data_IF_203345897719
#
_entry.id   IF_203345897719
#
_cell.length_a   1.000
_cell.length_b   1.000
_cell.length_c   1.000
_cell.angle_alpha   90.00
_cell.angle_beta   90.00
_cell.angle_gamma   90.00
#
_symmetry.space_group_name_H-M   'P 1'
#
loop_
_entity.id
_entity.type
_entity.pdbx_description
1 polymer ?
#
# COMPACT_ATOMS: atom_id res chain seq x y z
N UNK A 1 -5.72 3.94 -29.25
CA UNK A 1 -6.42 4.89 -27.88
C UNK A 1 -6.80 6.02 -28.16
N UNK A 2 -7.64 6.82 -27.53
CA UNK A 2 -7.91 8.44 -27.60
C UNK A 2 -6.72 8.86 -26.94
N UNK A 3 -6.14 10.19 -27.36
CA UNK A 3 -5.00 10.77 -26.70
C UNK A 3 -5.07 11.14 -25.32
N UNK A 4 -6.16 11.73 -25.31
CA UNK A 4 -6.79 11.80 -23.77
C UNK A 4 -6.88 11.04 -22.83
N UNK A 5 -7.51 9.50 -23.45
CA UNK A 5 -7.50 8.73 -22.46
C UNK A 5 -5.96 8.31 -22.14
N UNK A 6 -5.12 8.28 -23.31
CA UNK A 6 -3.77 7.65 -22.98
C UNK A 6 -3.28 8.39 -22.01
N UNK A 7 -2.94 10.26 -21.69
CA UNK A 7 -2.25 10.88 -21.06
C UNK A 7 -3.19 10.62 -20.10
N UNK A 8 -4.32 10.40 -19.76
CA UNK A 8 -5.03 10.04 -18.35
C UNK A 8 -4.33 8.96 -17.26
N UNK A 9 -3.58 7.66 -18.41
CA UNK A 9 -3.35 6.87 -17.81
C UNK A 9 -1.61 6.88 -17.55
N UNK A 10 -0.83 7.20 -18.22
CA UNK A 10 0.09 8.00 -17.46
C UNK A 10 0.00 8.89 -16.95
N UNK A 11 -0.89 9.38 -16.22
CA UNK A 11 -1.13 10.33 -15.01
C UNK A 11 -1.17 9.60 -14.04
N UNK A 12 -2.50 8.45 -14.12
CA UNK A 12 -3.00 7.44 -13.42
C UNK A 12 -1.31 6.84 -12.92
N UNK A 13 -0.80 6.28 -13.55
CA UNK A 13 0.37 5.52 -13.27
C UNK A 13 1.53 6.68 -12.56
N UNK A 14 1.74 7.76 -13.03
CA UNK A 14 2.58 8.67 -11.89
C UNK A 14 2.48 9.08 -10.71
N UNK A 15 1.14 9.16 -10.49
CA UNK A 15 0.61 9.54 -9.55
C UNK A 15 0.46 8.11 -8.65
N UNK A 16 -0.06 7.34 -8.54
CA UNK A 16 -0.47 5.74 -8.05
C UNK A 16 1.23 5.12 -7.61
N UNK A 17 2.22 5.34 -8.57
CA UNK A 17 3.80 4.40 -8.08
C UNK A 17 4.62 4.85 -7.99
N UNK A 18 4.29 5.50 -6.60
CA UNK A 18 5.88 6.45 -5.78
C UNK A 18 6.31 5.40 -5.25
N UNK A 19 7.22 6.12 -4.69
CA UNK A 19 8.47 5.63 -3.90
C UNK A 19 8.23 6.34 -2.29
N UNK A 20 8.12 4.80 -1.56
CA UNK A 20 7.91 4.68 -0.38
C UNK A 20 8.62 4.02 0.34
N UNK A 21 9.10 4.09 1.88
CA UNK A 21 9.91 3.72 2.34
C UNK A 21 9.03 3.22 4.12
N UNK A 22 9.11 1.92 4.15
CA UNK A 22 8.06 1.57 5.39
C UNK A 22 6.82 1.25 5.27
N UNK A 23 6.22 1.28 5.93
CA UNK A 23 4.30 2.03 5.77
C UNK A 23 4.21 3.24 6.28
N UNK A 24 3.28 3.46 4.59
CA UNK A 24 3.19 5.17 4.82
C UNK A 24 2.57 5.56 6.05
N UNK A 25 1.54 4.88 6.77
CA UNK A 25 0.81 5.22 7.88
C UNK A 25 1.88 5.41 8.93
N UNK A 26 2.58 4.74 9.70
CA UNK A 26 3.63 5.55 10.63
C UNK A 26 4.21 6.97 10.10
N UNK A 27 4.57 6.88 8.72
CA UNK A 27 5.29 7.86 8.44
C UNK A 27 4.72 8.90 7.94
N UNK A 28 3.58 8.68 7.91
CA UNK A 28 2.68 10.31 8.68
C UNK A 28 2.66 10.92 9.30
N UNK A 29 2.43 9.97 10.42
CA UNK A 29 2.53 10.26 12.16
C UNK A 29 4.20 10.93 12.37
N UNK A 30 5.28 10.27 11.90
CA UNK A 30 6.43 10.79 12.00
C UNK A 30 6.28 12.30 11.07
N UNK A 31 5.67 13.02 9.94
CA UNK A 31 5.88 13.87 9.52
C UNK A 31 5.12 14.51 10.06
N UNK A 32 3.67 13.97 10.68
CA UNK A 32 3.00 15.01 11.68
C UNK A 32 3.80 15.23 12.29
N UNK A 33 4.68 14.91 13.56
CA UNK A 33 5.77 15.03 14.63
C UNK A 33 6.51 15.98 14.25
N UNK A 34 7.43 15.85 13.62
CA UNK A 34 8.12 16.54 12.96
C UNK A 34 7.73 18.02 12.45
N UNK A 35 6.48 18.38 12.09
CA UNK A 35 6.02 19.50 11.67
C UNK A 35 5.80 20.18 12.81
N UNK A 36 5.22 19.66 13.88
CA UNK A 36 4.66 19.69 14.91
C UNK A 36 5.66 20.50 15.89
N UNK A 37 6.84 19.57 16.25
CA UNK A 37 8.25 19.96 16.91
C UNK A 37 8.57 21.63 15.80
N UNK A 38 8.77 21.40 14.32
CA UNK A 38 9.29 22.55 14.23
C UNK A 38 8.03 23.67 14.45
N UNK A 39 6.56 23.88 14.10
CA UNK A 39 6.39 24.69 14.85
C UNK A 39 6.01 25.10 15.79
N UNK A 40 6.11 24.11 16.82
CA UNK A 40 6.36 24.51 18.39
C UNK A 40 8.02 25.36 18.55
N UNK A 41 8.90 24.94 18.02
CA UNK A 41 10.10 25.34 18.17
C UNK A 41 11.17 25.23 19.12
N UNK A 42 11.03 23.83 19.60
CA UNK A 42 11.37 23.19 20.75
C UNK A 42 10.91 21.82 21.09
N UNK A 43 11.81 21.20 22.09
CA UNK A 43 11.37 20.20 22.18
C UNK A 43 9.62 19.80 23.66
N UNK A 44 8.86 19.15 22.95
CA UNK A 44 7.86 18.67 23.56
C UNK A 44 7.98 18.02 24.73
N UNK A 45 6.60 18.37 25.92
CA UNK A 45 7.06 17.65 27.46
C UNK A 45 5.26 16.59 27.29
N UNK A 46 4.60 16.92 26.23
CA UNK A 46 3.40 16.50 26.60
C UNK A 46 2.67 16.08 24.67
N UNK A 47 2.41 14.90 24.31
CA UNK A 47 2.22 14.89 22.91
C UNK A 47 1.09 14.29 23.04
N UNK A 48 -0.06 14.72 22.46
CA UNK A 48 -1.35 14.10 22.26
C UNK A 48 -1.45 13.50 20.86
N UNK A 49 -1.87 12.20 20.20
CA UNK A 49 -2.06 11.65 19.40
C UNK A 49 -3.36 11.65 19.10
N UNK A 50 -4.26 12.22 18.59
CA UNK A 50 -5.46 11.24 17.82
C UNK A 50 -5.80 10.98 16.97
N UNK A 51 -6.21 9.73 16.31
CA UNK A 51 -5.76 9.17 14.96
C UNK A 51 -6.78 8.34 14.80
N UNK A 52 -7.46 8.67 13.25
CA UNK A 52 -8.24 7.63 12.84
C UNK A 52 -8.38 6.21 13.22
N UNK A 53 -9.52 5.16 13.42
CA UNK A 53 -9.28 3.79 14.00
C UNK A 53 -8.80 3.03 12.36
N UNK A 54 -8.47 3.59 11.59
CA UNK A 54 -8.35 3.33 10.63
C UNK A 54 -5.93 3.09 10.55
N UNK A 55 -6.21 3.80 10.69
CA UNK A 55 -4.69 4.56 11.50
C UNK A 55 -3.84 3.54 12.68
N UNK A 56 -5.16 3.62 13.57
CA UNK A 56 -5.02 2.25 15.08
C UNK A 56 -4.73 1.16 14.26
N UNK A 57 -4.95 0.79 13.40
CA UNK A 57 -5.57 -0.82 13.18
C UNK A 57 -3.90 -0.77 12.05
N UNK A 58 -3.49 0.36 11.17
CA UNK A 58 -2.21 0.26 10.07
C UNK A 58 -1.08 0.28 11.19
N UNK A 59 -0.85 1.07 11.81
CA UNK A 59 0.21 1.29 13.11
C UNK A 59 0.89 0.68 13.88
N UNK A 60 -0.31 0.09 14.66
CA UNK A 60 -0.36 -0.89 16.13
C UNK A 60 0.71 -1.43 16.15
N UNK A 61 0.91 -2.33 15.21
CA UNK A 61 1.80 -3.75 14.77
C UNK A 61 2.96 -3.72 14.36
N UNK A 62 3.10 -2.71 13.60
CA UNK A 62 3.93 -2.19 12.24
C UNK A 62 5.60 -1.69 13.40
N UNK A 63 6.62 -2.38 12.90
CA UNK A 63 8.06 -1.86 13.06
C UNK A 63 8.20 -0.33 12.36
N UNK A 64 8.56 0.66 12.98
CA UNK A 64 8.76 2.24 12.27
C UNK A 64 10.65 1.56 12.18
N UNK A 65 10.58 2.31 10.40
CA UNK A 65 11.73 1.90 10.12
C UNK A 65 12.86 3.14 11.13
N UNK A 66 14.18 2.44 10.98
CA UNK A 66 15.31 3.52 11.57
C UNK A 66 14.80 3.32 13.17
N UNK A 67 13.67 2.54 13.92
CA UNK A 67 13.88 3.01 15.14
C UNK A 67 14.35 1.21 16.29
N UNK A 68 15.08 0.74 15.89
CA UNK A 68 16.07 -0.68 15.99
C UNK A 68 14.68 -1.77 16.77
N UNK A 69 14.15 -1.75 15.83
CA UNK A 69 12.52 -2.47 15.61
C UNK A 69 11.28 -2.36 16.84
N UNK A 70 11.49 -0.67 17.47
CA UNK A 70 10.31 -0.43 17.80
C UNK A 70 9.01 -0.14 17.31
N UNK A 71 8.21 -0.60 17.74
CA UNK A 71 6.80 -0.27 16.88
C UNK A 71 5.50 0.92 17.58
N UNK A 72 4.79 0.66 16.86
CA UNK A 72 3.66 1.49 17.25
C UNK A 72 3.59 3.20 16.87
N UNK A 73 2.33 4.22 17.03
CA UNK A 73 1.71 5.01 17.42
C UNK A 73 2.66 5.87 17.70
N UNK A 74 3.18 5.71 19.01
CA UNK A 74 4.17 6.84 20.16
C UNK A 74 5.63 6.29 19.51
N UNK A 75 5.86 5.76 19.17
CA UNK A 75 7.34 5.34 17.83
C UNK A 75 7.34 6.24 17.41
N UNK A 76 6.69 5.93 16.30
CA UNK A 76 6.36 6.66 15.02
C UNK A 76 6.36 8.51 15.45
N UNK A 77 5.64 8.99 15.74
CA UNK A 77 5.17 10.60 16.89
C UNK A 77 7.03 11.15 16.80
N UNK A 78 7.26 9.94 17.97
CA UNK A 78 8.21 10.34 18.68
C UNK A 78 9.17 10.48 17.96
N UNK A 79 9.56 9.46 17.13
CA UNK A 79 11.02 9.49 15.92
C UNK A 79 10.48 10.67 15.10
N UNK A 80 9.66 11.50 14.26
CA UNK A 80 9.71 12.69 13.70
C UNK A 80 9.78 13.90 14.80
N UNK A 81 9.43 13.37 15.68
CA UNK A 81 9.82 14.59 16.61
C UNK A 81 11.41 14.95 17.13
N UNK A 82 12.43 14.04 16.95
CA UNK A 82 13.67 13.78 17.30
C UNK A 82 14.47 14.07 16.16
N UNK A 83 13.99 12.90 15.32
CA UNK A 83 14.82 13.02 13.88
C UNK A 83 14.25 13.02 12.93
N UNK A 84 13.14 13.23 12.82
CA UNK A 84 12.35 13.80 11.48
C UNK A 84 13.10 15.21 10.24
N UNK A 85 12.87 15.26 9.71
CA UNK A 85 12.92 16.05 8.24
C UNK A 85 11.53 16.49 7.81
N UNK A 86 10.96 17.63 8.11
CA UNK A 86 9.53 17.79 8.12
C UNK A 86 9.48 18.11 6.50
N UNK A 87 10.55 18.47 5.33
CA UNK A 87 10.79 18.95 4.30
C UNK A 87 10.99 17.63 3.50
N UNK A 88 10.93 16.67 4.03
CA UNK A 88 11.28 15.15 3.30
C UNK A 88 9.87 14.31 3.14
N UNK A 89 8.86 14.83 3.61
CA UNK A 89 7.17 14.33 3.78
C UNK A 89 7.49 12.89 3.89
N UNK A 90 7.09 12.01 2.75
CA UNK A 90 7.00 10.72 3.30
C UNK A 90 8.72 9.88 2.89
N UNK A 91 9.85 10.92 3.22
CA UNK A 91 11.14 10.60 3.66
C UNK A 91 11.40 10.85 4.51
N UNK A 92 10.49 11.48 5.70
CA UNK A 92 11.01 12.62 6.71
C UNK A 92 11.80 11.54 7.93
N UNK A 93 11.96 10.58 7.76
CA UNK A 93 12.93 9.83 8.64
C UNK A 93 13.92 9.07 8.22
N UNK A 94 13.89 9.12 7.25
CA UNK A 94 15.41 8.39 6.00
C UNK A 94 16.58 8.94 6.58
N UNK A 95 16.77 9.89 7.35
CA UNK A 95 17.97 10.15 7.50
C UNK A 95 18.27 10.32 9.18
N UNK A 96 17.76 9.71 10.09
CA UNK A 96 17.83 9.83 11.42
C UNK A 96 18.67 8.97 11.85
N UNK A 97 19.45 9.43 12.53
CA UNK A 97 21.21 9.10 13.26
C UNK A 97 20.44 7.93 14.66
N UNK A 98 21.92 7.55 15.21
CA UNK A 98 21.55 6.92 16.44
C UNK A 98 21.56 7.78 17.74
N UNK A 99 22.21 9.26 17.62
CA UNK A 99 21.92 10.46 18.57
C UNK A 99 19.71 10.60 18.47
N UNK A 100 19.25 10.53 17.56
CA UNK A 100 18.32 10.67 17.43
C UNK A 100 17.09 9.89 17.52
N UNK A 101 17.50 8.47 18.09
CA UNK A 101 16.91 7.03 18.31
C UNK A 101 16.85 6.94 19.71
N UNK A 102 18.15 7.38 20.78
CA UNK A 102 18.49 7.70 22.25
C UNK A 102 17.00 9.03 22.35
N UNK A 103 17.59 10.04 21.72
CA UNK A 103 16.81 11.07 21.78
C UNK A 103 14.86 10.64 22.58
N UNK A 104 15.05 9.86 20.61
CA UNK A 104 13.30 8.98 20.77
C UNK A 104 12.90 8.34 22.11
N UNK A 105 13.81 7.62 22.42
CA UNK A 105 14.38 6.55 23.64
C UNK A 105 13.69 7.41 24.93
N UNK A 106 14.64 8.50 24.87
CA UNK A 106 14.11 9.26 26.44
C UNK A 106 12.99 10.42 26.34
N UNK A 107 12.31 10.61 25.15
CA UNK A 107 11.39 11.51 25.05
C UNK A 107 9.97 10.42 25.24
N UNK A 108 10.19 9.02 25.10
CA UNK A 108 8.86 8.19 25.13
C UNK A 108 9.12 7.63 26.59
N UNK A 109 10.13 8.15 27.42
CA UNK A 109 10.21 7.94 29.02
C UNK A 109 9.90 9.12 29.73
N UNK A 110 10.50 10.62 29.23
CA UNK A 110 10.22 11.42 30.15
C UNK A 110 8.66 12.10 29.74
N UNK A 111 8.44 12.18 28.28
CA UNK A 111 7.15 12.84 28.03
C UNK A 111 5.70 12.56 28.45
N UNK A 112 4.49 13.56 28.61
CA UNK A 112 3.46 12.80 29.16
C UNK A 112 2.84 12.30 27.42
N UNK A 113 3.17 11.18 26.98
CA UNK A 113 1.98 10.69 25.46
C UNK A 113 0.93 9.85 25.64
N UNK A 114 -0.32 10.38 25.33
CA UNK A 114 -1.23 10.09 24.98
C UNK A 114 -1.83 9.71 23.39
N UNK A 115 -2.30 8.68 23.31
CA UNK A 115 -2.86 7.84 22.16
C UNK A 115 -4.17 7.98 22.41
N UNK A 116 -5.43 8.56 21.61
CA UNK A 116 -6.85 8.09 21.30
C UNK A 116 -7.30 8.25 19.86
N UNK A 117 -8.37 7.55 20.02
CA UNK A 117 -9.00 7.64 18.83
C UNK A 117 -9.53 8.72 18.54
N UNK A 118 -9.48 9.18 16.89
CA UNK A 118 -10.46 10.48 16.61
C UNK A 118 -11.59 9.85 15.49
N UNK A 119 -12.95 9.85 15.79
CA UNK A 119 -13.92 10.00 15.46
C UNK A 119 -13.62 10.99 13.74
N UNK A 120 -13.90 10.75 13.11
CA UNK A 120 -13.43 11.10 11.48
C UNK A 120 -14.52 10.40 10.34
N UNK A 121 -14.77 11.62 9.59
CA UNK A 121 -14.97 10.61 7.88
C UNK A 121 -13.94 10.33 7.32
N UNK A 122 -12.52 10.66 7.76
CA UNK A 122 -11.65 10.44 6.41
C UNK A 122 -10.78 9.27 7.28
N UNK A 123 -11.05 8.25 6.75
CA UNK A 123 -10.01 6.82 6.92
C UNK A 123 -8.62 7.32 7.32
N UNK A 124 -7.62 7.65 6.78
CA UNK A 124 -6.63 8.48 6.80
C UNK A 124 -6.98 9.66 8.05
N UNK A 125 -6.50 10.07 9.20
CA UNK A 125 -6.89 11.50 9.80
C UNK A 125 -6.11 11.38 11.00
N UNK A 126 -4.81 12.06 11.14
CA UNK A 126 -3.96 12.28 12.41
C UNK A 126 -4.04 13.85 12.69
N UNK A 127 -4.43 13.62 13.57
CA UNK A 127 -4.21 15.24 14.73
C UNK A 127 -3.09 15.08 15.80
N UNK A 128 -2.10 15.88 15.52
CA UNK A 128 -0.71 15.44 16.79
C UNK A 128 -0.49 16.92 17.25
N UNK A 129 -0.99 17.19 18.74
CA UNK A 129 -0.91 18.06 19.46
C UNK A 129 0.32 17.93 20.64
N UNK A 130 1.06 19.25 20.69
CA UNK A 130 2.69 18.43 21.13
C UNK A 130 2.45 19.80 21.85
N UNK A 131 3.03 20.41 23.19
CA UNK A 131 3.18 21.46 23.72
C UNK A 131 4.56 20.91 25.10
N UNK A 132 5.06 22.37 25.47
CA UNK A 132 5.85 22.53 26.41
C UNK A 132 5.47 23.76 27.33
N UNK A 133 6.36 24.07 28.53
CA UNK A 133 5.91 24.86 29.18
C UNK A 133 5.06 26.48 28.64
N UNK A 134 5.87 26.31 27.47
CA UNK A 134 5.80 27.96 26.87
C UNK A 134 4.78 28.14 25.90
N UNK A 135 4.97 27.00 25.06
CA UNK A 135 4.13 26.97 23.68
C UNK A 135 2.81 25.82 23.29
N UNK A 136 2.03 25.67 22.73
CA UNK A 136 1.33 24.46 22.32
C UNK A 136 1.51 24.47 20.60
N UNK A 137 1.56 23.43 20.00
CA UNK A 137 1.84 23.66 18.31
C UNK A 137 0.89 22.10 18.07
N UNK A 138 -0.35 22.38 17.31
CA UNK A 138 -1.14 21.09 16.34
C UNK A 138 -1.04 20.93 15.19
N UNK A 139 -0.61 20.03 14.42
CA UNK A 139 -0.68 19.47 13.09
C UNK A 139 -1.72 18.88 12.99
N UNK A 140 -2.52 18.43 11.58
CA UNK A 140 -3.95 18.44 11.32
C UNK A 140 -3.16 17.56 10.16
N UNK A 141 -3.25 16.09 9.67
CA UNK A 141 -3.70 15.76 8.70
C UNK A 141 -4.29 15.00 8.16
N UNK A 142 -5.24 15.31 7.01
CA UNK A 142 -6.45 14.23 6.62
C UNK A 142 -6.85 13.62 5.03
N UNK A 143 -7.25 12.92 4.87
CA UNK A 143 -7.24 12.21 2.92
C UNK A 143 -6.28 11.43 2.79
N UNK A 144 -5.17 11.94 2.70
CA UNK A 144 -3.92 11.55 2.01
C UNK A 144 -2.79 11.53 3.24
N UNK A 145 -1.68 11.17 3.00
CA UNK A 145 -0.54 11.25 3.90
C UNK A 145 0.32 11.65 4.23
N UNK A 146 0.14 13.24 3.42
CA UNK A 146 0.96 14.53 2.88
C UNK A 146 0.06 15.65 3.13
N UNK A 147 -1.24 15.60 3.11
CA UNK A 147 -1.97 16.66 3.13
C UNK A 147 -2.44 17.53 4.73
N UNK A 148 -1.84 18.00 4.91
CA UNK A 148 -2.13 18.91 5.91
C UNK A 148 -3.52 20.32 5.94
N UNK A 149 -4.33 19.65 6.58
CA UNK A 149 -5.44 20.53 6.27
C UNK A 149 -5.48 22.14 7.78
N UNK A 150 -5.17 21.55 8.98
CA UNK A 150 -4.66 22.71 9.63
C UNK A 150 -3.38 22.36 10.53
N UNK A 151 -2.33 23.68 10.76
CA UNK A 151 -1.29 23.77 11.68
C UNK A 151 -1.87 25.16 12.47
N UNK A 152 -1.63 25.07 13.73
CA UNK A 152 -1.78 26.08 14.80
C UNK A 152 -0.47 26.16 15.42
N UNK A 153 -0.20 27.61 15.90
CA UNK A 153 0.52 27.26 17.22
C UNK A 153 0.03 28.67 18.31
N UNK A 154 -0.15 28.27 19.41
CA UNK A 154 -0.56 28.87 20.90
C UNK A 154 -2.11 29.84 20.43
N UNK A 155 -2.85 28.61 19.79
CA UNK A 155 -4.66 29.28 19.28
C UNK A 155 -4.14 29.83 18.14
N UNK A 156 -2.84 30.47 17.44
CA UNK A 156 -3.40 30.78 15.95
C UNK A 156 -3.10 30.02 14.82
N UNK A 157 -3.83 30.08 14.14
CA UNK A 157 -4.09 29.20 12.47
C UNK A 157 -2.28 29.87 11.74
N UNK A 158 -1.40 28.74 11.35
CA UNK A 158 -0.69 29.17 10.62
C UNK A 158 -0.77 28.56 8.95
N UNK A 159 -1.47 27.11 9.09
CA UNK A 159 -2.28 26.57 7.84
C UNK A 159 -3.83 26.64 8.42
N UNK A 160 -4.69 26.85 7.61
CA UNK A 160 -6.12 26.18 7.07
C UNK A 160 -6.13 25.37 5.07
N UNK A 161 -6.72 24.51 5.35
CA UNK A 161 -6.90 24.23 4.19
C UNK A 161 -8.21 23.06 4.26
N UNK A 162 -8.98 22.91 3.05
CA UNK A 162 -10.23 22.30 3.21
C UNK A 162 -9.83 20.48 3.29
N UNK A 163 -9.91 19.93 3.76
CA UNK A 163 -9.72 18.34 3.94
C UNK A 163 -10.58 17.81 2.62
N UNK A 164 -9.42 17.43 2.27
CA UNK A 164 -9.76 16.49 0.42
C UNK A 164 -10.96 15.95 0.65
N UNK A 165 -11.95 15.99 -0.30
CA UNK A 165 -13.04 14.98 -0.39
C UNK A 165 -13.03 13.91 -0.33
N UNK A 166 -13.37 12.79 -0.11
CA UNK A 166 -12.81 11.10 -1.20
C UNK A 166 -13.98 11.11 -1.67
N UNK A 167 -13.71 12.04 -2.44
CA UNK A 167 -14.18 11.83 -4.13
C UNK A 167 -13.28 11.20 -4.78
N UNK A 168 -13.59 9.91 -5.88
CA UNK A 168 -13.11 9.03 -7.01
C UNK A 168 -12.61 10.49 -7.91
N UNK A 169 -11.11 10.41 -7.81
CA UNK A 169 -10.88 11.38 -8.89
C UNK A 169 -11.24 10.69 -10.44
N UNK A 170 -12.02 11.74 -10.86
CA UNK A 170 -12.43 11.33 -12.29
C UNK A 170 -12.35 10.58 -13.11
N UNK A 171 -10.77 10.45 -13.13
CA UNK A 171 -9.69 9.60 -13.83
C UNK A 171 -9.83 8.59 -13.98
N UNK A 172 -9.73 7.99 -12.51
CA UNK A 172 -10.29 6.27 -12.12
C UNK A 172 -11.23 5.89 -12.34
N UNK A 173 -12.52 6.80 -12.87
CA UNK A 173 -13.55 5.93 -13.46
C UNK A 173 -13.25 5.68 -14.60
N UNK A 174 -12.34 6.13 -15.37
CA UNK A 174 -12.17 5.59 -16.88
C UNK A 174 -11.35 4.65 -17.33
N UNK A 175 -11.06 3.70 -16.53
CA UNK A 175 -10.52 2.52 -16.29
C UNK A 175 -11.48 2.05 -16.52
N UNK A 176 -11.23 1.04 -17.26
CA UNK A 176 -11.63 -0.55 -18.26
C UNK A 176 -10.81 -1.21 -18.25
N UNK A 177 -11.15 -2.42 -18.21
CA UNK A 177 -10.13 -3.53 -18.51
C UNK A 177 -9.87 -3.86 -19.68
N UNK A 178 -10.44 -3.73 -20.71
CA UNK A 178 -10.44 -2.90 -22.39
C UNK A 178 -9.58 -2.24 -22.47
N UNK A 179 -9.56 -0.94 -22.10
CA UNK A 179 -8.37 0.43 -22.23
C UNK A 179 -7.31 -0.03 -21.51
N UNK A 180 -7.24 -0.60 -20.58
CA UNK A 180 -5.88 -0.65 -19.97
C UNK A 180 -4.95 -2.03 -20.32
N UNK A 181 -5.73 -2.68 -21.27
CA UNK A 181 -5.52 -3.95 -21.95
C UNK A 181 -5.06 -3.23 -23.39
N UNK A 182 -5.61 -2.57 -24.24
CA UNK A 182 -5.37 -1.64 -25.18
C UNK A 182 -3.78 -0.74 -25.09
N UNK A 183 -4.50 0.27 -24.05
CA UNK A 183 -3.16 1.16 -23.33
C UNK A 183 -1.39 0.25 -23.27
N UNK A 184 -1.68 -0.77 -22.56
CA UNK A 184 -0.53 -1.48 -22.15
C UNK A 184 0.50 -2.21 -23.58
N UNK A 185 -0.47 -2.12 -24.77
CA UNK A 185 -0.30 -2.42 -26.15
C UNK A 185 0.36 -1.21 -26.82
N UNK A 186 -0.30 -0.33 -26.83
CA UNK A 186 -0.23 0.58 -27.55
C UNK A 186 1.06 1.90 -26.78
N UNK A 187 1.68 1.45 -25.52
CA UNK A 187 1.82 2.68 -24.99
C UNK A 187 3.22 2.64 -25.49
N UNK A 188 4.34 4.09 -25.29
CA UNK A 188 4.73 4.11 -25.87
C UNK A 188 6.11 3.67 -24.67
N UNK A 189 6.85 2.55 -24.87
CA UNK A 189 7.70 2.48 -23.56
C UNK A 189 8.44 4.04 -22.93
N UNK A 190 9.02 4.57 -23.47
CA UNK A 190 9.45 5.79 -22.91
C UNK A 190 8.57 6.65 -21.89
N UNK A 191 7.67 6.58 -22.04
CA UNK A 191 6.67 7.44 -21.55
C UNK A 191 5.91 6.34 -19.93
N UNK A 192 6.94 5.30 -19.43
CA UNK A 192 6.45 4.75 -18.41
C UNK A 192 7.83 4.21 -17.90
N UNK A 193 8.94 3.92 -18.86
CA UNK A 193 10.32 3.20 -18.67
C UNK A 193 10.64 3.39 -17.19
N UNK A 194 11.27 4.98 -17.00
CA UNK A 194 11.76 5.47 -16.10
C UNK A 194 10.90 4.88 -14.34
N UNK A 195 9.84 4.96 -14.58
CA UNK A 195 8.70 4.88 -13.63
C UNK A 195 9.00 3.14 -12.95
N UNK A 196 8.97 2.34 -13.90
CA UNK A 196 8.61 0.78 -14.07
C UNK A 196 10.18 0.33 -14.14
N UNK A 197 11.30 1.23 -13.97
CA UNK A 197 12.47 0.49 -14.27
C UNK A 197 12.95 0.72 -12.40
N UNK A 198 12.24 2.06 -11.77
CA UNK A 198 12.51 2.41 -10.27
C UNK A 198 11.78 1.60 -10.00
N UNK A 199 10.56 0.64 -10.18
CA UNK A 199 9.94 -0.19 -9.61
C UNK A 199 10.51 -1.44 -9.84
N UNK A 200 10.87 -2.10 -10.73
CA UNK A 200 11.56 -3.47 -10.79
C UNK A 200 12.76 -3.37 -10.05
N UNK A 201 13.73 -2.04 -9.74
CA UNK A 201 14.76 -1.91 -8.54
C UNK A 201 14.60 -1.89 -8.04
N UNK A 202 13.73 -1.12 -7.14
CA UNK A 202 13.55 -1.35 -5.66
C UNK A 202 12.86 -2.25 -5.04
N UNK A 203 11.61 -2.82 -5.87
CA UNK A 203 10.97 -3.98 -5.84
C UNK A 203 11.35 -5.39 -5.61
N UNK A 204 12.54 -5.78 -6.42
CA UNK A 204 13.47 -6.47 -6.68
C UNK A 204 14.45 -6.72 -4.90
N UNK A 205 15.01 -5.39 -5.11
CA UNK A 205 15.79 -5.27 -3.73
C UNK A 205 15.43 -5.34 -2.53
N UNK A 206 14.05 -4.93 -2.08
CA UNK A 206 13.66 -5.61 -0.82
C UNK A 206 12.53 -6.70 -0.75
N UNK A 207 12.67 -7.56 -2.13
CA UNK A 207 12.47 -9.02 -2.49
C UNK A 207 13.83 -9.92 -2.17
N UNK A 208 14.90 -9.74 -2.89
CA UNK A 208 15.69 -10.03 -1.96
C UNK A 208 16.48 -10.19 -0.98
N UNK A 209 15.96 -8.80 0.15
CA UNK A 209 16.79 -8.99 0.93
C UNK A 209 15.56 -9.65 2.07
N UNK A 210 14.30 -9.60 1.84
CA UNK A 210 13.48 -10.67 2.48
C UNK A 210 14.14 -12.05 2.41
N UNK A 211 14.27 -12.96 0.99
CA UNK A 211 14.82 -14.07 1.16
C UNK A 211 15.97 -14.05 1.67
N UNK A 212 17.00 -13.53 2.00
CA UNK A 212 18.38 -13.47 2.87
C UNK A 212 18.20 -13.10 4.49
N UNK A 213 17.62 -12.13 4.63
CA UNK A 213 17.89 -11.68 5.56
C UNK A 213 16.36 -12.50 6.31
N UNK A 214 16.44 -12.41 7.73
CA UNK A 214 15.76 -12.74 8.98
C UNK A 214 14.51 -11.76 9.31
N UNK A 215 13.09 -11.74 8.61
CA UNK A 215 12.14 -10.83 8.75
C UNK A 215 10.86 -11.52 9.09
N UNK A 216 10.28 -11.25 10.22
CA UNK A 216 9.07 -11.31 10.77
C UNK A 216 8.60 -13.25 10.88
N UNK A 217 7.86 -13.60 10.15
CA UNK A 217 8.02 -15.22 9.92
C UNK A 217 8.42 -15.39 8.83
N UNK A 218 8.96 -15.47 8.24
CA UNK A 218 9.70 -15.79 6.89
C UNK A 218 9.20 -16.98 5.55
N UNK A 219 7.88 -15.75 5.73
CA UNK A 219 6.75 -16.68 4.91
C UNK A 219 7.15 -16.84 3.00
N UNK A 220 8.32 -16.31 3.08
CA UNK A 220 8.89 -16.16 1.62
C UNK A 220 10.11 -16.95 1.59
N UNK A 221 10.53 -17.66 2.86
CA UNK A 221 11.71 -18.86 3.13
C UNK A 221 10.69 -19.89 2.66
N UNK A 222 9.78 -19.52 3.36
CA UNK A 222 9.25 -21.11 3.85
C UNK A 222 8.33 -21.64 2.36
N UNK A 223 7.93 -20.83 2.03
CA UNK A 223 7.47 -21.50 0.24
C UNK A 223 8.68 -21.63 -0.77
N UNK A 224 9.65 -20.93 -1.06
CA UNK A 224 10.95 -21.18 -1.79
C UNK A 224 11.70 -22.42 -1.04
N UNK A 225 11.12 -23.60 -0.31
CA UNK A 225 11.97 -24.57 0.14
C UNK A 225 11.30 -25.56 -1.09
N UNK A 226 10.24 -25.44 -1.98
CA UNK A 226 9.37 -25.72 -2.83
C UNK A 226 10.19 -26.04 -4.40
N UNK A 227 10.72 -24.86 -4.69
CA UNK A 227 11.96 -24.55 -5.69
C UNK A 227 11.16 -24.43 -7.36
N UNK A 228 9.91 -25.19 -7.31
CA UNK A 228 8.69 -24.89 -8.39
C UNK A 228 8.76 -23.17 -8.53
N UNK A 229 8.83 -22.98 -10.35
CA UNK A 229 8.24 -21.63 -10.29
C UNK A 229 6.95 -21.14 -10.04
N UNK A 230 5.70 -21.54 -10.24
CA UNK A 230 4.84 -21.02 -9.19
C UNK A 230 4.93 -20.45 -7.47
N UNK A 231 6.09 -21.30 -6.78
CA UNK A 231 6.18 -20.93 -5.58
C UNK A 231 7.17 -20.18 -5.66
N UNK A 232 8.06 -20.20 -6.44
CA UNK A 232 9.26 -18.84 -6.33
C UNK A 232 8.32 -17.66 -6.48
N UNK A 233 7.47 -17.85 -7.54
CA UNK A 233 6.93 -16.10 -7.51
C UNK A 233 5.84 -15.56 -6.60
N UNK A 234 5.45 -16.36 -5.85
CA UNK A 234 4.57 -16.54 -4.38
C UNK A 234 5.80 -15.51 -3.43
N UNK A 235 6.93 -16.59 -3.21
CA UNK A 235 7.99 -16.57 -2.60
C UNK A 235 8.48 -15.12 -2.28
N UNK A 236 8.76 -14.46 -3.43
CA UNK A 236 9.82 -13.28 -3.75
C UNK A 236 8.50 -12.01 -3.36
N UNK A 237 7.79 -12.21 -3.74
CA UNK A 237 6.39 -11.00 -3.43
C UNK A 237 6.18 -11.10 -1.31
N UNK A 238 6.01 -11.97 -1.42
CA UNK A 238 5.72 -12.63 0.32
C UNK A 238 7.29 -11.81 1.06
N UNK A 239 8.33 -12.58 0.50
CA UNK A 239 10.01 -12.30 1.18
C UNK A 239 9.85 -10.19 1.32
N UNK A 240 9.30 -9.97 0.29
CA UNK A 240 9.70 -8.27 0.06
C UNK A 240 8.40 -7.96 1.27
N UNK A 241 7.49 -8.59 1.47
CA UNK A 241 6.68 -8.44 2.31
C UNK A 241 6.83 -8.27 3.75
N UNK A 242 7.61 -9.77 3.80
CA UNK A 242 8.39 -9.77 5.25
C UNK A 242 9.18 -8.73 5.34
N UNK A 243 10.65 -8.35 4.85
CA UNK A 243 11.41 -7.28 5.11
C UNK A 243 10.66 -6.19 5.47
N UNK A 244 9.36 -5.85 3.88
CA UNK A 244 8.93 -4.32 4.32
C UNK A 244 8.61 -4.32 6.17
N UNK A 245 7.62 -5.31 5.96
CA UNK A 245 6.69 -5.31 7.76
C UNK A 245 7.54 -5.27 8.84
N UNK A 246 8.76 -5.87 8.78
CA UNK A 246 9.66 -5.78 9.60
C UNK A 246 10.65 -5.31 9.63
N UNK A 247 10.65 -4.26 9.12
CA UNK A 247 11.58 -2.82 9.87
C UNK A 247 13.00 -2.75 8.42
N UNK A 248 12.15 -3.53 7.55
CA UNK A 248 13.65 -3.51 6.37
C UNK A 248 13.58 -1.76 6.25
N UNK A 249 15.09 -0.72 5.61
CA UNK A 249 14.91 0.20 5.24
C UNK A 249 15.07 0.93 3.94
N UNK A 250 15.06 -0.45 2.95
CA UNK A 250 14.62 -0.39 1.73
C UNK A 250 13.52 0.29 0.83
N UNK A 251 13.78 0.97 0.02
CA UNK A 251 12.30 1.85 -0.33
C UNK A 251 11.74 0.63 -1.23
N UNK A 252 10.29 0.67 -1.52
CA UNK A 252 9.15 0.07 -2.25
C UNK A 252 8.49 1.37 -3.30
N UNK A 253 8.21 0.95 -4.71
CA UNK A 253 7.18 1.71 -5.18
C UNK A 253 5.83 0.73 -4.95
N UNK A 254 4.78 1.90 -4.46
CA UNK A 254 3.62 1.49 -4.03
C UNK A 254 2.82 1.42 -5.14
N UNK A 255 1.71 1.00 -5.29
CA UNK A 255 0.32 0.91 -5.59
C UNK A 255 -1.00 0.99 -4.66
N UNK A 256 -1.36 2.15 -5.17
CA UNK A 256 -2.96 2.12 -4.28
C UNK A 256 -2.68 2.61 -3.13
N UNK A 257 -1.67 3.23 -2.65
CA UNK A 257 -0.97 3.83 -1.70
C UNK A 257 -0.73 2.97 -0.68
N UNK A 258 -0.06 1.58 -1.25
CA UNK A 258 0.48 0.33 -0.46
C UNK A 258 1.69 -0.46 -1.06
N UNK A 259 2.64 -0.46 -0.28
CA UNK A 259 4.23 -0.76 -0.37
C UNK A 259 3.76 -2.16 -0.89
N UNK A 260 3.02 -3.40 -0.24
CA UNK A 260 2.30 -4.41 -0.68
C UNK A 260 1.61 -5.09 -1.49
N UNK A 261 1.00 -4.01 -2.28
CA UNK A 261 0.51 -3.78 -3.23
C UNK A 261 1.08 -3.54 -4.24
N UNK A 262 1.92 -2.82 -4.20
CA UNK A 262 3.24 -2.82 -5.56
C UNK A 262 4.24 -4.10 -5.51
N UNK A 263 4.49 -4.37 -4.69
CA UNK A 263 5.23 -5.82 -4.51
C UNK A 263 4.78 -7.02 -4.97
N UNK A 264 3.26 -6.90 -4.67
CA UNK A 264 2.60 -8.14 -5.35
C UNK A 264 2.17 -8.18 -6.85
N UNK A 265 2.00 -6.83 -7.15
CA UNK A 265 1.76 -6.78 -8.72
C UNK A 265 3.12 -6.95 -9.78
N UNK A 266 4.00 -6.94 -9.15
CA UNK A 266 5.57 -6.54 -9.92
C UNK A 266 6.81 -7.53 -9.54
N UNK A 267 6.77 -7.66 -8.17
CA UNK A 267 7.81 -9.01 -8.21
C UNK A 267 7.25 -10.50 -8.99
N UNK A 268 6.06 -11.09 -8.87
CA UNK A 268 6.03 -12.45 -9.45
C UNK A 268 6.47 -11.95 -10.64
N UNK A 269 5.91 -10.73 -11.61
CA UNK A 269 6.09 -10.81 -12.59
C UNK A 269 7.65 -10.66 -13.24
N UNK A 270 8.46 -9.89 -12.32
CA UNK A 270 9.93 -9.78 -12.78
C UNK A 270 10.75 -10.97 -12.41
N UNK A 271 10.33 -11.69 -11.73
CA UNK A 271 10.82 -13.13 -11.17
C UNK A 271 10.36 -13.84 -12.29
N UNK A 272 9.21 -14.38 -12.48
CA UNK A 272 8.41 -15.29 -14.28
C UNK A 272 9.92 -14.62 -15.36
N UNK A 273 9.45 -13.32 -15.89
CA UNK A 273 10.73 -12.86 -16.75
C UNK A 273 12.08 -13.34 -17.17
N UNK A 274 12.41 -12.76 -15.60
CA UNK A 274 13.73 -13.40 -15.66
C UNK A 274 13.73 -14.70 -15.95
N UNK A 275 12.97 -15.58 -14.99
CA UNK A 275 13.21 -16.97 -15.37
C UNK A 275 12.91 -17.66 -16.91
N UNK A 276 12.10 -16.97 -17.22
CA UNK A 276 11.63 -17.34 -18.80
C UNK A 276 12.47 -16.64 -19.70
N UNK A 277 13.71 -15.75 -19.27
CA UNK A 277 14.07 -15.32 -20.38
C UNK A 277 13.26 -14.22 -21.06
N UNK A 278 12.50 -13.66 -20.82
CA UNK A 278 11.82 -12.61 -21.37
C UNK A 278 12.48 -11.28 -21.76
N UNK A 279 12.16 -10.28 -23.09
CA UNK A 279 12.46 -9.19 -22.74
C UNK A 279 11.83 -8.10 -22.17
N UNK A 280 12.37 -6.88 -22.08
CA UNK A 280 12.35 -6.12 -21.24
C UNK A 280 11.08 -5.07 -21.59
N UNK A 281 10.76 -4.92 -22.52
CA UNK A 281 9.68 -4.11 -23.10
C UNK A 281 8.45 -5.11 -22.44
N UNK A 282 8.59 -6.49 -23.02
CA UNK A 282 7.59 -7.55 -22.80
C UNK A 282 6.71 -7.20 -21.01
N UNK A 283 8.03 -7.67 -20.06
CA UNK A 283 8.03 -7.09 -18.95
C UNK A 283 7.22 -5.75 -18.49
N UNK A 284 7.78 -4.72 -19.18
CA UNK A 284 7.29 -3.33 -18.91
C UNK A 284 5.63 -3.07 -19.19
N UNK A 285 4.87 -4.00 -19.98
CA UNK A 285 3.91 -4.21 -20.58
C UNK A 285 2.82 -4.70 -19.76
N UNK A 286 3.36 -5.90 -19.17
CA UNK A 286 3.04 -6.55 -18.19
C UNK A 286 2.57 -6.02 -16.97
N UNK A 287 3.55 -5.26 -16.60
CA UNK A 287 3.85 -4.15 -15.84
C UNK A 287 2.20 -3.26 -15.89
N UNK A 288 2.48 -2.39 -16.73
CA UNK A 288 1.35 -1.62 -17.05
C UNK A 288 0.16 -2.43 -16.67
N UNK A 289 -0.32 -3.76 -17.79
CA UNK A 289 -1.44 -4.12 -17.24
C UNK A 289 -1.75 -4.45 -15.40
N UNK A 290 -0.77 -5.20 -15.15
CA UNK A 290 -0.72 -5.50 -13.81
C UNK A 290 -0.86 -3.81 -12.65
N UNK A 291 -0.59 -3.40 -13.04
CA UNK A 291 -0.38 -2.30 -12.21
C UNK A 291 -1.91 -1.24 -12.22
N UNK A 292 -2.15 -1.15 -13.58
CA UNK A 292 -3.44 -0.13 -14.04
C UNK A 292 -4.64 -1.21 -13.50
N UNK A 293 -4.63 -2.96 -13.72
CA UNK A 293 -5.82 -3.70 -12.97
C UNK A 293 -6.07 -3.24 -11.58
N UNK A 294 -4.51 -3.30 -10.90
CA UNK A 294 -4.89 -3.16 -9.76
C UNK A 294 -5.58 -2.16 -8.61
N UNK A 295 -4.86 -0.69 -9.33
CA UNK A 295 -5.85 0.35 -9.49
C UNK A 295 -7.07 0.72 -9.87
N UNK A 296 -7.77 -0.21 -10.66
CA UNK A 296 -8.91 -0.19 -11.41
C UNK A 296 -9.55 -0.94 -10.05
N UNK A 297 -9.22 -2.32 -9.88
CA UNK A 297 -9.85 -2.81 -8.57
C UNK A 297 -9.88 -2.16 -7.18
N UNK A 298 -9.05 -1.43 -6.95
CA UNK A 298 -8.83 -0.49 -5.89
C UNK A 298 -9.94 0.56 -5.69
N UNK A 299 -10.23 1.37 -6.70
CA UNK A 299 -10.71 2.04 -7.01
C UNK A 299 -12.31 2.41 -5.79
N UNK A 300 -12.97 1.54 -6.30
CA UNK A 300 -14.38 1.25 -5.75
C UNK A 300 -13.99 1.29 -4.05
N UNK A 301 -13.17 0.08 -4.00
CA UNK A 301 -13.17 -0.29 -2.82
C UNK A 301 -12.61 0.70 -2.26
N UNK A 302 -11.61 1.88 -2.13
CA UNK A 302 -11.47 2.66 -1.39
C UNK A 302 -9.54 2.31 -1.05
N UNK A 303 -8.97 3.36 -0.60
CA UNK A 303 -7.71 3.14 -0.08
C UNK A 303 -7.54 2.46 1.08
N UNK A 304 -8.64 2.95 2.08
CA UNK A 304 -8.33 1.54 3.35
C UNK A 304 -9.85 1.14 3.21
N UNK A 305 -9.67 -0.12 3.65
CA UNK A 305 -11.02 -0.56 3.86
C UNK A 305 -10.70 -2.51 4.53
N UNK A 306 -11.61 -2.69 5.04
CA UNK A 306 -11.56 -3.83 5.69
C UNK A 306 -11.24 -5.79 4.54
N UNK A 307 -11.17 -4.82 2.98
CA UNK A 307 -11.48 -5.95 1.91
C UNK A 307 -9.64 -5.45 1.87
N UNK A 308 -8.87 -6.47 1.81
CA UNK A 308 -7.23 -6.91 1.63
C UNK A 308 -6.87 -6.29 0.14
N UNK A 309 -6.08 -5.14 0.09
CA UNK A 309 -5.54 -4.96 -0.91
C UNK A 309 -4.80 -5.65 -1.97
N UNK A 310 -4.06 -6.71 -0.97
CA UNK A 310 -3.44 -7.99 -1.46
C UNK A 310 -4.67 -8.80 -2.71
N UNK A 311 -5.67 -9.22 -2.48
CA UNK A 311 -6.58 -9.58 -3.07
C UNK A 311 -6.87 -8.85 -4.64
N UNK A 312 -6.78 -7.73 -4.66
CA UNK A 312 -7.12 -6.72 -5.55
C UNK A 312 -5.24 -6.89 -6.72
N UNK A 313 -4.69 -6.86 -5.79
CA UNK A 313 -3.38 -6.68 -6.63
C UNK A 313 -2.80 -8.54 -6.73
N UNK A 314 -2.90 -9.57 -6.14
CA UNK A 314 -2.69 -10.77 -6.61
C UNK A 314 -3.80 -11.20 -7.31
N UNK A 315 -5.05 -10.66 -8.01
CA UNK A 315 -5.76 -11.22 -8.99
C UNK A 315 -5.21 -10.21 -10.19
N UNK A 316 -4.70 -8.92 -10.06
CA UNK A 316 -4.06 -8.13 -11.07
C UNK A 316 -3.13 -8.71 -11.63
N UNK A 317 -2.16 -8.79 -10.62
CA UNK A 317 -0.71 -10.50 -11.02
C UNK A 317 -1.32 -11.05 -11.67
N UNK A 318 -2.03 -11.82 -11.26
CA UNK A 318 -2.38 -13.14 -12.11
C UNK A 318 -2.96 -12.31 -13.75
N UNK A 319 -3.37 -11.14 -14.22
CA UNK A 319 -3.63 -10.72 -15.67
C UNK A 319 -2.10 -10.29 -16.12
N UNK A 320 -1.53 -9.61 -15.05
CA UNK A 320 0.40 -9.44 -15.86
C UNK A 320 0.57 -10.78 -16.25
N UNK A 321 1.17 -12.01 -15.27
CA UNK A 321 1.50 -13.32 -15.75
C UNK A 321 1.16 -13.74 -17.10
N UNK A 322 -0.82 -13.95 -17.30
CA UNK A 322 -0.93 -14.46 -18.48
C UNK A 322 -0.76 -13.69 -19.29
N UNK A 323 -0.65 -12.69 -19.53
CA UNK A 323 0.00 -11.75 -20.79
C UNK A 323 1.30 -11.93 -20.98
N UNK A 324 2.43 -12.01 -19.93
CA UNK A 324 3.53 -12.95 -20.44
C UNK A 324 3.80 -14.23 -20.96
N UNK A 325 2.76 -14.66 -20.73
CA UNK A 325 2.58 -16.51 -21.47
C UNK A 325 2.12 -16.03 -22.99
N UNK A 326 1.46 -14.84 -23.03
CA UNK A 326 1.17 -14.57 -24.52
C UNK A 326 -0.57 -14.79 -24.14
N UNK A 327 -1.27 -14.39 -23.17
CA UNK A 327 -2.84 -14.88 -23.36
C UNK A 327 -3.44 -13.79 -24.01
N UNK A 328 -4.93 -13.68 -24.47
CA UNK A 328 -5.93 -12.80 -24.35
C UNK A 328 -6.15 -11.88 -23.36
N UNK A 329 -6.95 -11.30 -23.79
CA UNK A 329 -8.01 -10.43 -23.21
C UNK A 329 -8.83 -10.97 -22.18
N UNK A 330 -9.56 -11.58 -22.90
CA UNK A 330 -10.31 -12.71 -22.45
C UNK A 330 -9.63 -13.49 -21.56
N UNK A 331 -8.35 -14.48 -21.75
CA UNK A 331 -7.80 -15.06 -20.96
C UNK A 331 -7.53 -13.91 -19.59
N UNK A 332 -7.13 -13.43 -19.45
CA UNK A 332 -7.04 -12.19 -18.46
C UNK A 332 -8.21 -11.89 -17.81
N UNK A 333 -9.31 -11.17 -18.27
CA UNK A 333 -10.60 -11.46 -17.81
C UNK A 333 -11.32 -12.31 -17.48
N UNK A 334 -10.86 -13.27 -17.63
CA UNK A 334 -11.51 -14.79 -16.78
C UNK A 334 -10.26 -14.90 -15.75
N UNK A 335 -9.05 -14.80 -15.24
CA UNK A 335 -7.87 -15.04 -14.79
C UNK A 335 -8.41 -14.27 -13.36
N UNK A 336 -8.97 -12.82 -13.80
CA UNK A 336 -9.18 -11.59 -12.56
C UNK A 336 -10.36 -12.31 -12.23
N UNK A 337 -11.55 -12.43 -12.43
CA UNK A 337 -12.54 -13.40 -12.08
C UNK A 337 -12.75 -14.63 -11.42
N UNK A 338 -11.45 -15.62 -11.59
CA UNK A 338 -11.66 -16.64 -11.09
C UNK A 338 -10.88 -16.30 -9.52
N UNK A 339 -9.93 -15.81 -9.84
CA UNK A 339 -8.78 -14.50 -8.77
C UNK A 339 -9.52 -14.32 -7.92
N UNK A 340 -10.61 -14.09 -8.19
CA UNK A 340 -11.66 -12.51 -7.06
C UNK A 340 -12.44 -13.65 -6.63
N UNK A 341 -13.19 -14.56 -7.55
CA UNK A 341 -14.27 -15.32 -6.70
C UNK A 341 -13.33 -16.09 -5.46
N UNK A 342 -12.46 -16.52 -5.81
CA UNK A 342 -11.35 -17.72 -4.84
C UNK A 342 -10.94 -16.78 -3.42
N UNK A 343 -10.79 -15.30 -3.73
CA UNK A 343 -9.97 -14.96 -2.60
C UNK A 343 -10.56 -13.51 -1.36
N UNK A 344 -11.83 -13.36 -2.53
CA UNK A 344 -12.82 -12.12 -1.88
C UNK A 344 -13.00 -12.18 -0.32
N UNK A 345 -12.71 -13.02 0.57
CA UNK A 345 -13.00 -13.06 1.95
C UNK A 345 -11.82 -12.49 2.81
N UNK A 346 -10.59 -12.44 2.17
CA UNK A 346 -9.63 -11.77 2.68
C UNK A 346 -9.56 -10.26 3.80
N UNK A 347 -9.15 -10.76 5.14
CA UNK A 347 -9.47 -9.19 5.53
C UNK A 347 -8.65 -8.97 5.51
N UNK A 348 -8.14 -7.28 5.80
CA UNK A 348 -7.11 -6.73 6.08
C UNK A 348 -7.66 -6.01 7.37
N UNK A 349 -6.63 -6.49 8.48
CA UNK A 349 -6.60 -5.90 9.90
C UNK A 349 -5.09 -5.33 10.12
N UNK A 350 -4.80 -4.67 9.23
CA UNK A 350 -3.43 -3.53 9.51
C UNK A 350 -2.11 -4.40 9.18
N UNK A 351 -1.56 -3.48 8.86
CA UNK A 351 -0.28 -4.19 8.09
C UNK A 351 0.61 -4.30 9.81
N UNK A 352 1.06 -5.95 9.60
CA UNK A 352 1.67 -6.73 10.44
C UNK A 352 2.74 -7.86 9.57
N UNK A 353 3.43 -8.97 10.25
CA UNK A 353 3.89 -10.26 9.77
C UNK A 353 3.06 -11.13 8.23
N UNK A 354 1.77 -11.28 8.97
CA UNK A 354 0.75 -11.97 8.12
C UNK A 354 0.70 -11.72 6.89
N UNK A 355 1.02 -10.47 6.71
CA UNK A 355 0.61 -9.71 5.27
C UNK A 355 1.12 -10.42 4.26
N UNK A 356 2.39 -10.92 4.48
CA UNK A 356 3.34 -12.05 3.31
C UNK A 356 2.84 -13.12 2.89
N UNK A 357 2.27 -13.80 4.11
CA UNK A 357 1.26 -15.15 3.96
C UNK A 357 -0.09 -14.71 2.77
N UNK A 358 -0.91 -13.71 2.99
CA UNK A 358 -2.04 -13.29 2.43
C UNK A 358 -1.57 -12.81 1.00
N UNK A 359 -0.20 -12.31 0.55
CA UNK A 359 0.19 -11.82 -0.30
C UNK A 359 0.45 -13.43 -1.48
N UNK A 360 1.27 -14.19 -0.91
CA UNK A 360 1.32 -15.38 -1.21
C UNK A 360 0.04 -15.89 -1.71
N UNK A 361 -0.79 -16.17 -0.48
CA UNK A 361 -1.99 -16.70 -0.93
C UNK A 361 -3.01 -15.63 -2.17
N UNK A 362 -2.86 -14.92 -2.33
CA UNK A 362 -3.32 -13.88 -3.52
C UNK A 362 -2.77 -14.08 -4.76
N UNK A 363 -1.06 -14.21 -4.83
CA UNK A 363 -0.94 -14.68 -5.95
C UNK A 363 -1.10 -15.71 -6.30
N UNK A 364 -1.20 -16.74 -5.62
CA UNK A 364 -1.96 -18.17 -5.67
C UNK A 364 -3.20 -18.02 -6.73
N UNK A 365 -3.86 -17.58 -5.73
CA UNK A 365 -5.49 -17.20 -6.56
C UNK A 365 -5.32 -16.85 -8.20
N UNK A 366 -4.10 -15.60 -8.13
CA UNK A 366 -4.38 -15.59 -9.71
C UNK A 366 -3.24 -16.55 -10.46
N UNK A 367 -2.25 -17.19 -9.98
CA UNK A 367 -1.97 -18.48 -10.75
C UNK A 367 -2.88 -19.54 -11.54
N UNK A 368 -4.12 -19.67 -10.42
CA UNK A 368 -4.80 -20.88 -10.10
C UNK A 368 -5.91 -20.52 -11.24
N UNK A 369 -6.47 -18.65 -11.18
CA UNK A 369 -7.54 -18.14 -12.05
C UNK A 369 -6.94 -18.48 -13.72
N UNK A 370 -5.77 -18.09 -13.68
CA UNK A 370 -4.93 -18.56 -14.90
C UNK A 370 -5.29 -20.26 -15.62
N UNK A 371 -4.55 -21.08 -14.63
CA UNK A 371 -4.38 -22.47 -14.83
C UNK A 371 -6.04 -22.63 -15.48
N UNK A 372 -6.93 -22.46 -14.15
CA UNK A 372 -8.40 -23.00 -14.69
C UNK A 372 -9.18 -22.92 -15.82
N UNK A 373 -8.28 -21.16 -16.30
CA UNK A 373 -8.83 -20.81 -17.77
C UNK A 373 -8.59 -21.39 -18.67
N UNK A 374 -7.14 -21.62 -18.76
CA UNK A 374 -6.48 -22.75 -19.86
C UNK A 374 -6.92 -24.12 -19.71
N UNK A 375 -7.17 -24.16 -18.50
CA UNK A 375 -7.96 -25.90 -18.45
C UNK A 375 -9.05 -26.26 -18.84
N UNK A 376 -9.98 -25.26 -19.34
CA UNK A 376 -11.29 -24.57 -19.67
C UNK A 376 -12.20 -24.77 -18.17
N UNK A 377 -11.81 -24.48 -17.29
CA UNK A 377 -12.75 -24.44 -16.51
C UNK A 377 -12.16 -22.89 -15.93
N UNK A 378 -13.61 -22.53 -15.28
CA UNK A 378 -14.02 -20.84 -15.08
C UNK A 378 -15.20 -20.83 -13.78
N UNK A 379 -15.24 -19.74 -13.17
CA UNK A 379 -16.68 -19.36 -12.30
C UNK A 379 -17.37 -18.60 -13.90
N UNK A 380 -18.91 -19.22 -13.26
CA UNK A 380 -19.96 -18.52 -14.31
C UNK A 380 -20.33 -17.23 -13.32
N UNK A 381 -21.08 -16.32 -14.54
CA UNK A 381 -21.90 -15.05 -14.31
C UNK A 381 -23.40 -16.15 -13.41
N UNK A 382 -23.26 -15.44 -11.88
CA UNK A 382 -24.66 -16.15 -11.00
C UNK A 382 -23.44 -17.23 -10.12
N UNK A 383 -22.24 -17.11 -10.28
CA UNK A 383 -21.68 -18.14 -9.05
C UNK A 383 -21.30 -17.16 -7.81
N UNK A 384 -22.31 -16.98 -6.74
CA UNK A 384 -22.11 -16.15 -5.58
C UNK A 384 -22.39 -14.45 -6.14
N UNK A 385 -20.93 -13.95 -5.95
CA UNK A 385 -20.91 -12.40 -6.22
C UNK A 385 -20.22 -12.38 -7.71
N UNK A 386 -20.50 -13.06 -8.30
CA UNK A 386 -19.94 -12.86 -9.91
C UNK A 386 -20.59 -12.80 -10.51
N UNK A 387 -20.83 -12.08 -11.54
CA UNK A 387 -21.48 -11.35 -12.69
C UNK A 387 -21.09 -11.58 -13.89
N UNK A 388 -21.60 -11.40 -14.96
CA UNK A 388 -21.36 -11.58 -16.12
C UNK A 388 -21.01 -10.51 -16.45
N UNK A 389 -19.87 -10.69 -17.23
CA UNK A 389 -18.77 -9.18 -17.66
C UNK A 389 -17.56 -8.95 -16.59
N UNK A 390 -16.65 -8.64 -16.99
CA UNK A 390 -15.62 -8.11 -15.70
C UNK A 390 -15.89 -7.02 -14.76
N UNK A 391 -15.97 -5.96 -16.01
CA UNK A 391 -16.76 -4.86 -15.13
C UNK A 391 -17.58 -4.66 -14.34
N UNK A 392 -18.94 -5.71 -14.24
CA UNK A 392 -19.61 -5.72 -13.15
C UNK A 392 -19.45 -6.43 -11.99
N UNK A 393 -18.32 -7.30 -12.30
CA UNK A 393 -17.98 -8.38 -10.75
C UNK A 393 -17.04 -7.12 -10.43
N UNK A 394 -16.23 -6.75 -11.14
CA UNK A 394 -15.44 -5.54 -10.52
C UNK A 394 -16.10 -4.56 -9.62
N UNK A 395 -17.72 -4.17 -9.59
CA UNK A 395 -18.34 -3.83 -9.35
C UNK A 395 -18.99 -3.65 -8.50
N UNK A 396 -19.27 -5.13 -8.18
CA UNK A 396 -19.75 -6.20 -7.11
C UNK A 396 -18.27 -6.31 -5.99
N UNK A 397 -17.59 -6.37 -6.71
CA UNK A 397 -15.71 -6.65 -5.26
C UNK A 397 -16.25 -5.30 -4.66
N UNK A 398 -16.33 -4.21 -5.63
CA UNK A 398 -16.06 -2.21 -5.14
C UNK A 398 -17.00 -2.04 -4.27
N UNK A 399 -18.47 -2.24 -4.78
CA UNK A 399 -19.40 -2.40 -3.47
C UNK A 399 -19.36 -3.22 -2.13
N UNK A 400 -18.84 -4.37 -2.23
CA UNK A 400 -18.35 -5.63 -1.15
C UNK A 400 -17.13 -4.66 -0.27
N UNK A 401 -16.23 -4.54 -0.57
CA UNK A 401 -15.26 -3.82 -0.37
C UNK A 401 -15.40 -2.37 0.59
N UNK A 402 -16.39 -1.56 -0.26
CA UNK A 402 -16.36 -0.31 0.14
C UNK A 402 -17.82 -0.13 1.45
N UNK A 403 -19.13 -0.77 0.69
CA UNK A 403 -20.17 -0.72 1.79
C UNK A 403 -20.20 -2.02 2.77
N UNK A 404 -20.09 -3.07 2.06
CA UNK A 404 -20.58 -4.71 2.66
C UNK A 404 -19.54 -4.39 3.76
N UNK A 405 -18.36 -4.36 3.30
CA UNK A 405 -17.20 -4.32 4.36
C UNK A 405 -17.00 -3.24 5.87
N UNK A 406 -18.22 -2.38 5.60
CA UNK A 406 -17.88 -1.30 6.82
C UNK A 406 -18.11 -1.46 7.82
N UNK A 407 -19.14 -2.00 8.53
CA UNK A 407 -19.48 -2.98 9.86
C UNK A 407 -17.81 -3.53 10.38
N UNK A 408 -17.37 -4.55 8.90
CA UNK A 408 -16.23 -5.70 9.67
C UNK A 408 -15.24 -4.64 9.93
N UNK A 409 -14.79 -3.56 9.18
CA UNK A 409 -13.67 -2.79 9.66
C UNK A 409 -13.96 -2.02 11.07
N UNK A 410 -15.04 -1.71 11.26
CA UNK A 410 -15.07 -1.12 12.52
C UNK A 410 -14.80 -2.08 13.65
N UNK A 411 -15.84 -3.29 13.36
CA UNK A 411 -15.63 -4.50 14.64
C UNK A 411 -13.94 -4.88 14.88
N UNK A 412 -13.15 -4.95 13.58
CA UNK A 412 -11.76 -5.46 13.35
C UNK A 412 -11.16 -4.33 14.46
N UNK A 413 -11.28 -2.98 14.35
CA UNK A 413 -10.49 -1.74 14.57
C UNK A 413 -11.14 -1.64 16.43
N UNK A 414 -12.35 -2.16 17.11
CA UNK A 414 -12.38 -2.01 18.48
C UNK A 414 -11.82 -3.82 18.88
N UNK A 415 -11.93 -4.53 18.35
CA UNK A 415 -11.17 -5.85 18.77
C UNK A 415 -9.57 -5.64 19.12
N UNK A 416 -8.87 -4.35 18.20
CA UNK A 416 -7.98 -4.14 17.81
C UNK A 416 -7.43 -3.17 19.19
N UNK A 417 -8.51 -2.24 19.71
CA UNK A 417 -8.49 -1.35 20.36
C UNK A 417 -8.75 -2.12 22.02
N UNK A 418 -9.21 -2.99 22.15
CA UNK A 418 -9.23 -3.79 23.51
C UNK A 418 -7.98 -4.72 24.08
#
# INVERSE_FOLDING_TARGET
MDEKLYETYVRILNKELVTAMGCTEPIAIAYAGSLARKTLGGMPDKILIEVSGNIIKNVKSVIVPHTHGNKGIETAACIGITGGDAEAELEVISHVKEEDIIAMTELMKSASIKVQPLESPYSLDIRLTVSNDEHEAMVHIAGTHTHIVEMTKDNETIVCREALKQTIDEDYLTLTMHDIYTFAKEVEIDDVKELLDQMIACNTAIAQEGMHGDYGANIGKVIAIRKDLPSLLKAYAAAGSDARMNGCELPVVINSGSGNQGLTVSVPLIVYAEREHLDKEKLYRALVISNLTAIHLKTEIGRLSAFCGAVSAGAACGAGLAYLKGASEEVMNHTIVNALAITSGIICDGAKASCAAKIAVSVEAGILGYDMYMNGQQFYGGDGIISKGIENTIHNIGVLGSQGMASTDQEIIKIMCE
#
